data_IF_747397715126
#
_entry.id   IF_747397715126
#
_cell.length_a   1.000
_cell.length_b   1.000
_cell.length_c   1.000
_cell.angle_alpha   90.00
_cell.angle_beta   90.00
_cell.angle_gamma   90.00
#
_symmetry.space_group_name_H-M   'P 1'
#
loop_
_entity.id
_entity.type
_entity.pdbx_description
1 polymer ?
#
# COMPACT_ATOMS: atom_id res chain seq x y z
N UNK A 1 -0.96 -16.52 -17.14
CA UNK A 1 0.12 -16.00 -17.80
C UNK A 1 -0.73 -15.64 -18.94
N UNK A 2 -0.41 -17.26 -19.91
CA UNK A 2 -0.77 -16.88 -21.61
C UNK A 2 -1.83 -16.03 -22.17
N UNK A 3 -2.76 -15.66 -20.77
CA UNK A 3 -3.72 -14.98 -20.90
C UNK A 3 -3.96 -13.15 -21.23
N UNK A 4 -2.72 -12.86 -20.66
CA UNK A 4 -1.70 -11.44 -20.63
C UNK A 4 -1.18 -11.47 -21.90
N UNK A 5 -0.81 -12.16 -22.90
CA UNK A 5 -0.10 -11.82 -23.92
C UNK A 5 -1.30 -11.49 -25.25
N UNK A 6 -0.81 -10.60 -25.80
CA UNK A 6 -2.08 -10.40 -27.09
C UNK A 6 -2.53 -9.10 -26.64
N UNK A 7 -3.24 -8.76 -25.34
CA UNK A 7 -3.83 -7.58 -24.93
C UNK A 7 -2.64 -6.05 -24.50
N UNK A 8 -3.32 -5.48 -25.57
CA UNK A 8 -2.45 -4.38 -25.85
C UNK A 8 -3.08 -3.01 -24.91
N UNK A 9 -2.65 -2.22 -24.82
CA UNK A 9 -2.67 -1.29 -23.58
C UNK A 9 -2.56 0.15 -24.11
N UNK A 10 -3.67 -0.38 -25.40
CA UNK A 10 -3.52 0.96 -26.46
C UNK A 10 -5.16 1.84 -25.88
N UNK A 11 -4.80 3.04 -25.89
CA UNK A 11 -5.93 4.25 -26.01
C UNK A 11 -5.39 5.73 -26.46
N UNK A 12 -6.24 6.53 -26.81
CA UNK A 12 -5.82 8.27 -26.96
C UNK A 12 -5.70 8.76 -26.48
N UNK A 13 -5.19 8.36 -24.83
CA UNK A 13 -4.54 8.60 -23.83
C UNK A 13 -3.00 7.67 -23.59
N UNK A 14 -3.03 6.79 -23.76
CA UNK A 14 -1.90 5.56 -23.53
C UNK A 14 -0.71 5.02 -24.85
N UNK A 15 0.22 5.51 -24.76
CA UNK A 15 0.71 4.71 -25.95
C UNK A 15 1.56 3.98 -25.33
N UNK A 16 1.47 2.51 -24.61
CA UNK A 16 1.71 2.13 -24.27
C UNK A 16 2.05 0.66 -25.22
N UNK A 17 3.66 0.97 -25.43
CA UNK A 17 4.43 -0.16 -26.35
C UNK A 17 4.18 -1.78 -26.20
N UNK A 18 3.83 -2.03 -25.20
CA UNK A 18 3.99 -3.15 -24.90
C UNK A 18 2.66 -4.16 -24.40
N UNK A 19 2.28 -5.46 -25.00
CA UNK A 19 1.12 -6.13 -24.49
C UNK A 19 1.12 -5.97 -22.65
N UNK A 20 0.34 -6.71 -21.82
CA UNK A 20 0.34 -6.67 -20.64
C UNK A 20 1.49 -7.90 -20.30
N UNK A 21 1.48 -9.18 -20.85
CA UNK A 21 2.65 -10.10 -21.10
C UNK A 21 3.66 -9.72 -21.14
N UNK A 22 4.19 -8.91 -21.90
CA UNK A 22 5.30 -8.57 -22.01
C UNK A 22 5.87 -7.55 -21.24
N UNK A 23 5.24 -6.86 -20.94
CA UNK A 23 5.19 -5.80 -19.55
C UNK A 23 5.21 -6.09 -18.38
N UNK A 24 5.11 -7.45 -18.36
CA UNK A 24 5.02 -8.23 -16.68
C UNK A 24 6.25 -8.94 -16.46
N UNK A 25 7.01 -9.00 -17.71
CA UNK A 25 8.33 -10.07 -17.28
C UNK A 25 9.23 -8.71 -17.81
N UNK A 26 9.08 -7.16 -18.00
CA UNK A 26 9.70 -6.69 -18.33
C UNK A 26 9.94 -5.99 -16.87
N UNK A 27 8.95 -5.46 -16.30
CA UNK A 27 8.60 -5.43 -15.35
C UNK A 27 9.51 -6.23 -13.81
N UNK A 28 9.42 -7.32 -13.95
CA UNK A 28 10.15 -8.71 -13.32
C UNK A 28 11.89 -8.22 -13.55
N UNK A 29 12.23 -8.34 -14.75
CA UNK A 29 13.43 -8.03 -15.58
C UNK A 29 13.89 -6.78 -14.56
N UNK A 30 13.38 -5.64 -14.40
CA UNK A 30 13.84 -4.31 -13.96
C UNK A 30 13.64 -4.07 -12.55
N UNK A 31 12.99 -4.81 -12.07
CA UNK A 31 12.69 -4.81 -10.26
C UNK A 31 14.05 -4.98 -9.59
N UNK A 32 14.66 -4.28 -9.15
CA UNK A 32 15.83 -4.08 -8.35
C UNK A 32 15.82 -4.88 -6.89
N UNK A 33 15.72 -5.99 -7.19
CA UNK A 33 15.90 -6.91 -5.85
C UNK A 33 16.44 -8.24 -6.62
N UNK A 34 17.06 -8.77 -5.51
CA UNK A 34 17.18 -10.30 -5.55
C UNK A 34 16.56 -11.22 -4.64
N UNK A 35 15.25 -10.58 -3.99
CA UNK A 35 14.32 -11.45 -3.61
C UNK A 35 13.14 -12.37 -4.27
N UNK A 36 13.32 -13.59 -4.58
CA UNK A 36 12.42 -14.49 -5.62
C UNK A 36 11.31 -13.81 -5.04
N UNK A 37 10.33 -13.67 -3.73
CA UNK A 37 9.39 -13.05 -3.67
C UNK A 37 8.86 -11.93 -4.05
N UNK A 38 9.82 -11.31 -4.70
CA UNK A 38 9.28 -9.52 -4.64
C UNK A 38 9.27 -9.39 -6.50
N UNK A 39 10.26 -10.23 -6.61
CA UNK A 39 10.34 -10.55 -7.98
C UNK A 39 8.96 -11.50 -8.65
N UNK A 40 8.35 -12.41 -8.01
CA UNK A 40 7.00 -12.78 -8.65
C UNK A 40 5.96 -12.10 -8.33
N UNK A 41 5.90 -10.87 -6.77
CA UNK A 41 5.06 -10.03 -7.18
C UNK A 41 5.48 -9.25 -8.27
N UNK A 42 6.63 -8.89 -8.24
CA UNK A 42 6.42 -7.82 -9.76
C UNK A 42 6.02 -8.66 -11.01
N UNK A 43 6.36 -9.77 -11.65
CA UNK A 43 5.99 -10.59 -12.43
C UNK A 43 3.73 -10.79 -12.57
N UNK A 44 3.72 -10.70 -11.36
CA UNK A 44 2.12 -10.77 -10.94
C UNK A 44 1.16 -9.16 -10.90
N UNK A 45 1.94 -8.49 -10.39
CA UNK A 45 1.15 -7.21 -10.16
C UNK A 45 -0.13 -6.38 -10.74
N UNK A 46 0.80 -7.01 -12.39
CA UNK A 46 -1.21 -6.46 -13.42
C UNK A 46 -1.70 -7.67 -13.81
N UNK A 47 -1.59 -9.07 -13.31
CA UNK A 47 -1.99 -10.44 -13.78
C UNK A 47 -3.60 -9.88 -13.62
N UNK A 48 -4.26 -9.31 -12.93
CA UNK A 48 -5.70 -9.18 -12.76
C UNK A 48 -6.18 -8.18 -14.44
N UNK A 49 -5.23 -7.21 -14.67
CA UNK A 49 -5.92 -6.19 -16.18
C UNK A 49 -6.25 -7.51 -17.35
N UNK A 50 -5.97 -8.95 -17.26
CA UNK A 50 -6.29 -9.91 -18.32
C UNK A 50 -8.14 -10.55 -17.74
N UNK A 51 -8.18 -10.29 -16.85
CA UNK A 51 -9.26 -10.95 -16.30
C UNK A 51 -10.58 -9.52 -15.79
N UNK A 52 -10.01 -7.92 -16.38
CA UNK A 52 -11.04 -6.72 -16.08
C UNK A 52 -10.90 -5.81 -17.27
N UNK A 53 -10.02 -6.15 -18.44
CA UNK A 53 -10.10 -5.55 -19.73
C UNK A 53 -11.53 -5.42 -20.14
N UNK A 54 -11.89 -3.85 -20.38
CA UNK A 54 -13.26 -3.13 -20.95
C UNK A 54 -12.41 -2.30 -21.84
N UNK A 55 -13.60 -2.32 -23.09
CA UNK A 55 -13.73 -1.17 -23.99
C UNK A 55 -14.32 -0.02 -23.24
N UNK A 56 -13.89 1.20 -22.86
CA UNK A 56 -15.05 2.41 -22.71
C UNK A 56 -15.51 2.89 -24.10
N UNK A 57 -17.15 3.60 -23.28
CA UNK A 57 -17.37 4.38 -24.33
C UNK A 57 -16.59 5.45 -25.58
N UNK A 58 -15.49 5.67 -25.14
CA UNK A 58 -15.02 6.58 -25.85
C UNK A 58 -13.34 6.00 -26.34
N UNK A 59 -13.57 4.63 -26.41
CA UNK A 59 -12.76 3.63 -27.17
C UNK A 59 -11.15 3.71 -26.07
N UNK A 60 -11.43 4.05 -24.98
CA UNK A 60 -10.46 3.85 -24.49
C UNK A 60 -9.92 2.42 -23.66
N UNK A 61 -9.14 1.61 -23.31
CA UNK A 61 -8.92 0.24 -22.90
C UNK A 61 -8.99 0.47 -21.64
N UNK A 62 -9.48 0.26 -20.72
CA UNK A 62 -9.37 -0.13 -19.03
C UNK A 62 -9.35 -1.08 -18.39
N UNK A 63 -8.68 -1.30 -17.37
CA UNK A 63 -8.62 -1.78 -16.45
C UNK A 63 -8.76 -1.74 -14.75
N UNK A 64 -10.41 -1.37 -14.98
CA UNK A 64 -10.79 -0.94 -13.69
C UNK A 64 -10.25 -1.93 -12.73
N UNK A 65 -10.42 -2.09 -11.10
CA UNK A 65 -10.14 -3.32 -9.77
C UNK A 65 -9.23 -4.27 -10.51
N UNK A 66 -7.85 -4.02 -11.42
CA UNK A 66 -7.37 -5.38 -11.80
C UNK A 66 -6.43 -5.65 -10.36
N UNK A 67 -6.00 -4.85 -9.69
CA UNK A 67 -5.61 -4.71 -8.45
C UNK A 67 -5.67 -5.68 -7.55
N UNK A 68 -7.09 -5.49 -7.04
CA UNK A 68 -8.00 -6.32 -6.72
C UNK A 68 -8.08 -7.53 -6.99
N UNK A 69 -8.57 -8.04 -8.39
CA UNK A 69 -8.92 -9.26 -9.29
C UNK A 69 -7.20 -10.55 -9.17
N UNK A 70 -6.16 -8.97 -9.20
CA UNK A 70 -4.60 -9.70 -9.28
C UNK A 70 -4.65 -10.48 -7.73
N UNK A 71 -4.53 -9.44 -7.14
CA UNK A 71 -4.77 -10.27 -5.45
C UNK A 71 -5.82 -11.32 -5.01
N UNK A 72 -6.77 -11.80 -5.75
CA UNK A 72 -7.34 -13.23 -5.50
C UNK A 72 -6.98 -14.12 -6.44
N UNK A 73 -6.30 -13.91 -7.86
CA UNK A 73 -5.19 -14.53 -8.66
C UNK A 73 -4.21 -14.94 -7.71
N UNK A 74 -3.16 -14.37 -7.31
CA UNK A 74 -1.86 -14.49 -6.41
C UNK A 74 -2.57 -15.43 -5.32
N UNK A 75 -3.68 -15.64 -4.72
CA UNK A 75 -3.79 -16.08 -3.48
C UNK A 75 -3.66 -17.30 -4.25
N UNK A 76 -4.32 -17.93 -5.26
CA UNK A 76 -4.55 -18.83 -5.94
C UNK A 76 -3.34 -19.50 -6.63
N UNK A 77 -2.24 -18.96 -6.78
CA UNK A 77 -1.24 -19.43 -6.89
C UNK A 77 -0.19 -19.60 -6.41
N UNK A 78 -0.27 -18.78 -5.08
CA UNK A 78 1.01 -18.81 -3.83
C UNK A 78 0.36 -20.12 -3.07
N UNK A 79 -1.40 -20.69 -2.76
CA UNK A 79 -1.65 -21.51 -2.72
C UNK A 79 -0.88 -22.82 -3.48
N UNK A 80 -1.35 -23.18 -4.95
CA UNK A 80 -0.42 -23.92 -5.97
C UNK A 80 0.77 -24.11 -5.56
N UNK A 81 1.85 -23.15 -4.91
CA UNK A 81 3.02 -23.01 -4.63
C UNK A 81 3.91 -23.81 -3.40
N UNK A 82 2.62 -24.10 -2.59
CA UNK A 82 2.43 -24.53 -1.52
C UNK A 82 3.03 -23.39 0.05
N UNK A 83 3.19 -21.56 -0.86
CA UNK A 83 4.23 -21.03 -0.16
C UNK A 83 3.94 -20.54 1.33
N UNK A 84 4.18 -20.57 2.22
CA UNK A 84 3.84 -20.00 3.54
C UNK A 84 2.91 -19.18 3.74
N UNK A 85 2.34 -19.19 4.73
CA UNK A 85 1.07 -18.21 4.98
C UNK A 85 1.84 -16.13 5.22
N UNK A 86 3.02 -16.10 5.44
CA UNK A 86 3.82 -15.25 5.45
C UNK A 86 4.13 -14.97 4.23
N UNK A 87 4.46 -15.79 3.36
CA UNK A 87 5.06 -15.42 1.74
C UNK A 87 3.68 -15.58 1.07
N UNK A 88 3.03 -15.50 1.41
CA UNK A 88 1.19 -15.36 0.72
C UNK A 88 0.59 -14.28 0.85
N UNK A 89 1.29 -13.56 2.24
CA UNK A 89 0.71 -12.50 2.43
C UNK A 89 1.84 -11.22 1.90
N UNK A 90 3.06 -11.20 1.68
CA UNK A 90 3.63 -10.85 1.12
C UNK A 90 3.40 -10.38 0.20
N UNK A 91 3.47 -11.69 -0.85
CA UNK A 91 3.41 -11.40 -2.03
C UNK A 91 1.90 -10.92 -2.48
N UNK A 92 0.70 -10.98 -1.99
CA UNK A 92 -0.71 -10.49 -1.92
C UNK A 92 -0.99 -8.82 -1.51
N UNK A 93 -0.06 -8.72 -0.79
CA UNK A 93 0.12 -7.19 -0.37
C UNK A 93 0.56 -6.19 -1.50
N UNK A 94 1.65 -6.91 -2.16
CA UNK A 94 2.79 -6.49 -3.23
C UNK A 94 2.04 -6.13 -4.46
N UNK A 95 0.94 -7.07 -4.95
CA UNK A 95 0.27 -7.03 -5.63
C UNK A 95 -1.06 -6.11 -5.50
N UNK A 96 -2.14 -6.40 -4.90
CA UNK A 96 -3.29 -5.97 -4.42
C UNK A 96 -3.10 -4.09 -3.94
N UNK A 97 -1.81 -3.96 -3.30
CA UNK A 97 -1.52 -2.43 -3.27
C UNK A 97 -0.63 -1.92 -3.94
N UNK A 98 0.12 -2.40 -5.46
CA UNK A 98 0.80 -2.12 -6.30
C UNK A 98 0.34 0.08 -6.85
N UNK A 99 -1.19 -0.28 -7.52
CA UNK A 99 -1.59 1.31 -7.50
C UNK A 99 -1.69 1.87 -6.41
N UNK A 100 -0.57 2.79 -6.30
CA UNK A 100 -0.34 3.68 -5.28
C UNK A 100 -0.07 5.31 -6.11
N UNK A 101 -0.20 6.39 -5.69
CA UNK A 101 0.01 7.80 -6.08
C UNK A 101 1.11 8.16 -5.41
N UNK A 102 1.97 8.88 -6.26
CA UNK A 102 2.95 9.76 -5.57
C UNK A 102 2.95 10.82 -5.56
N UNK A 103 2.44 11.89 -5.22
CA UNK A 103 1.63 13.11 -5.21
C UNK A 103 2.27 14.18 -3.90
N UNK A 104 2.86 15.19 -4.34
CA UNK A 104 3.63 16.19 -3.69
C UNK A 104 2.29 16.73 -2.29
N UNK A 105 1.33 16.47 -2.28
CA UNK A 105 0.10 17.18 -1.69
C UNK A 105 -0.39 15.68 -0.74
N UNK A 106 0.19 15.15 -0.78
CA UNK A 106 -0.43 13.52 0.18
C UNK A 106 -0.24 13.71 1.55
N UNK A 107 -1.43 13.59 2.52
CA UNK A 107 -1.42 14.15 3.65
C UNK A 107 -0.47 12.91 4.38
N UNK A 108 -0.35 12.88 5.56
CA UNK A 108 0.29 12.50 6.09
C UNK A 108 -0.52 11.31 6.47
N UNK A 109 -1.79 11.33 6.19
CA UNK A 109 -3.04 9.90 6.47
C UNK A 109 -3.26 9.57 5.63
N UNK A 110 -2.88 9.72 4.41
CA UNK A 110 -3.13 9.07 3.17
C UNK A 110 -1.74 8.06 2.83
N UNK A 111 -0.54 8.67 3.40
CA UNK A 111 1.19 7.79 3.76
C UNK A 111 0.69 6.68 4.66
N UNK A 112 0.07 7.05 5.99
CA UNK A 112 0.17 6.23 6.98
C UNK A 112 -1.23 4.80 6.40
N UNK A 113 -2.03 5.29 5.68
CA UNK A 113 -2.85 4.30 5.16
C UNK A 113 -2.19 3.26 4.52
N UNK A 114 -1.38 4.28 3.24
CA UNK A 114 -0.17 3.15 2.05
C UNK A 114 0.47 2.28 3.30
N UNK A 115 0.73 3.00 4.24
CA UNK A 115 1.57 1.48 4.90
C UNK A 115 1.14 0.80 5.75
N UNK A 116 0.35 1.21 6.24
CA UNK A 116 -0.74 0.09 6.70
C UNK A 116 -1.56 -1.22 5.16
N UNK A 117 -1.49 -0.33 4.78
CA UNK A 117 -1.82 -1.35 3.73
C UNK A 117 -0.78 -2.37 3.28
N UNK A 118 0.49 -2.16 3.17
CA UNK A 118 1.33 -2.55 2.59
C UNK A 118 2.09 -3.45 3.18
N UNK A 119 2.59 -2.73 4.43
CA UNK A 119 2.78 -3.20 5.88
C UNK A 119 4.32 -2.51 5.56
N UNK A 120 5.11 -2.59 7.25
CA UNK A 120 5.91 -1.47 7.55
C UNK A 120 7.41 -2.45 6.61
N UNK A 121 7.36 -3.57 6.71
CA UNK A 121 8.37 -4.36 6.19
C UNK A 121 8.11 -4.47 4.82
N UNK A 122 7.39 -4.15 3.95
CA UNK A 122 7.50 -4.56 2.45
C UNK A 122 7.33 -2.75 1.87
N UNK A 123 7.61 -2.00 2.71
CA UNK A 123 7.48 -0.62 1.53
C UNK A 123 8.80 -0.61 1.01
N UNK A 124 10.02 -0.98 1.06
CA UNK A 124 11.08 -1.07 0.51
C UNK A 124 11.27 -1.86 -1.03
N UNK A 125 10.53 -3.06 -0.29
CA UNK A 125 9.65 -4.48 -1.79
C UNK A 125 8.76 -3.35 -2.73
N UNK A 126 7.82 -2.99 -1.63
CA UNK A 126 6.38 -1.88 -2.80
C UNK A 126 7.62 -0.95 -3.37
N UNK A 127 8.33 -0.31 -3.29
CA UNK A 127 9.22 0.88 -4.37
C UNK A 127 9.84 0.22 -5.09
N UNK A 128 10.38 -1.00 -5.21
CA UNK A 128 11.00 -1.97 -6.10
C UNK A 128 9.96 -2.42 -7.04
N UNK A 129 9.26 -3.01 -6.69
CA UNK A 129 7.86 -3.31 -7.66
C UNK A 129 7.70 -1.92 -8.55
N UNK A 130 7.74 -0.75 -8.07
CA UNK A 130 6.93 0.11 -8.54
C UNK A 130 8.35 0.78 -9.62
N UNK A 131 9.67 0.64 -9.34
CA UNK A 131 10.78 0.65 -10.11
C UNK A 131 10.24 -0.04 -11.44
N UNK A 132 10.24 -1.43 -11.25
CA UNK A 132 10.58 -2.41 -11.74
C UNK A 132 9.09 -1.91 -13.21
N UNK A 133 8.06 -1.59 -12.65
CA UNK A 133 6.95 -1.28 -13.42
C UNK A 133 7.04 -0.39 -14.36
N UNK A 134 7.53 0.65 -13.79
CA UNK A 134 7.87 1.68 -14.41
C UNK A 134 8.79 1.82 -15.35
N UNK A 135 9.76 0.71 -15.52
CA UNK A 135 10.60 0.66 -16.35
C UNK A 135 10.52 -0.69 -17.12
N UNK A 136 9.42 -1.10 -16.90
CA UNK A 136 8.81 -2.36 -17.90
C UNK A 136 7.54 -1.49 -18.95
N UNK A 137 7.09 -0.66 -18.16
CA UNK A 137 5.88 -0.05 -18.99
C UNK A 137 6.89 1.34 -20.07
N UNK A 138 8.39 0.92 -20.17
CA UNK A 138 9.22 1.97 -20.99
C UNK A 138 9.52 3.37 -20.41
N UNK A 139 9.90 3.53 -19.33
CA UNK A 139 9.72 5.02 -18.42
C UNK A 139 11.45 4.61 -18.47
N UNK A 140 12.16 5.66 -18.81
CA UNK A 140 13.81 5.81 -19.42
C UNK A 140 14.12 6.23 -17.62
N UNK A 141 13.16 7.12 -16.88
CA UNK A 141 13.89 7.26 -15.13
C UNK A 141 12.88 6.39 -15.16
N UNK A 142 13.32 5.83 -14.03
CA UNK A 142 11.89 4.64 -13.01
C UNK A 142 11.80 5.51 -12.03
N UNK A 143 12.91 6.28 -11.24
CA UNK A 143 12.32 7.30 -10.00
C UNK A 143 12.32 8.66 -10.58
N UNK A 144 11.22 9.18 -10.27
CA UNK A 144 11.40 10.38 -10.20
C UNK A 144 11.23 11.38 -9.23
N UNK A 145 11.28 12.72 -9.24
CA UNK A 145 11.32 13.64 -8.28
C UNK A 145 10.23 13.56 -7.16
N UNK A 146 8.78 13.08 -7.78
CA UNK A 146 7.91 12.53 -6.58
C UNK A 146 7.71 11.39 -5.97
N UNK A 147 8.84 10.34 -6.82
CA UNK A 147 8.86 9.48 -6.09
C UNK A 147 10.00 9.26 -5.34
N UNK A 148 11.24 10.36 -5.10
CA UNK A 148 12.10 10.12 -4.29
C UNK A 148 11.51 11.41 -2.85
N UNK A 149 10.21 12.44 -3.32
CA UNK A 149 9.91 12.95 -2.55
C UNK A 149 8.64 12.39 -1.27
N UNK A 150 7.90 11.55 -2.05
CA UNK A 150 7.40 10.57 -1.48
C UNK A 150 7.89 9.40 -0.16
N UNK A 151 8.87 8.78 -1.15
CA UNK A 151 10.04 8.22 -0.17
C UNK A 151 10.56 8.87 1.05
N UNK A 152 10.87 10.30 0.82
CA UNK A 152 11.23 11.00 2.35
C UNK A 152 10.12 11.39 3.73
N UNK A 153 8.97 11.64 3.00
CA UNK A 153 7.99 11.59 3.52
C UNK A 153 7.32 10.41 4.37
N UNK A 154 8.02 9.41 3.42
CA UNK A 154 7.17 7.97 4.05
C UNK A 154 8.01 8.13 5.27
N UNK A 155 9.38 8.30 5.62
CA UNK A 155 10.32 8.12 6.61
C UNK A 155 10.22 9.22 7.67
N UNK A 156 9.24 10.14 6.86
CA UNK A 156 9.35 11.51 8.23
C UNK A 156 7.62 11.23 8.95
N UNK A 157 6.86 10.55 8.18
CA UNK A 157 6.11 9.78 8.77
C UNK A 157 6.02 8.83 9.60
N UNK A 158 7.07 7.85 9.63
CA UNK A 158 7.39 6.48 10.59
C UNK A 158 8.10 7.36 11.92
N UNK A 159 8.67 8.59 11.88
CA UNK A 159 9.17 9.38 12.94
C UNK A 159 8.22 9.90 14.09
N UNK A 160 6.86 9.90 13.55
CA UNK A 160 5.93 9.95 14.65
C UNK A 160 4.97 9.06 15.09
N UNK A 161 4.24 9.24 16.03
CA UNK A 161 3.48 7.58 16.61
C UNK A 161 2.75 7.18 15.26
N UNK A 162 2.23 5.99 15.13
CA UNK A 162 2.01 5.29 14.06
C UNK A 162 0.55 4.69 14.11
N UNK A 163 0.71 4.25 15.65
CA UNK A 163 -0.53 3.53 15.69
C UNK A 163 -1.12 3.90 17.24
N UNK A 164 -2.60 3.64 17.67
CA UNK A 164 -2.61 3.91 18.96
C UNK A 164 -1.98 2.76 19.86
N UNK A 165 -1.17 1.81 19.50
CA UNK A 165 0.02 1.28 20.48
C UNK A 165 1.06 2.12 20.62
N UNK A 166 1.44 3.51 19.93
CA UNK A 166 2.58 4.34 20.24
C UNK A 166 2.18 5.41 20.58
N UNK A 167 0.84 5.17 21.58
CA UNK A 167 0.52 6.25 22.45
C UNK A 167 1.28 5.79 23.71
N UNK A 168 1.62 6.83 24.40
CA UNK A 168 1.97 7.09 25.60
C UNK A 168 1.12 6.34 27.31
N UNK A 169 -0.17 6.23 26.38
CA UNK A 169 -1.36 6.00 27.53
C UNK A 169 -1.85 3.97 26.63
N UNK A 170 -3.02 3.50 27.40
CA UNK A 170 -3.57 1.97 26.78
C UNK A 170 -4.48 2.19 27.24
N UNK A 171 -5.61 1.22 26.73
CA UNK A 171 -6.96 1.27 27.14
C UNK A 171 -7.38 1.25 28.50
N UNK A 172 -6.31 0.59 29.47
CA UNK A 172 -6.34 0.18 30.43
C UNK A 172 -6.45 1.57 31.35
N UNK A 173 -5.82 2.59 31.30
CA UNK A 173 -5.82 4.08 31.49
C UNK A 173 -7.25 4.37 31.19
N UNK A 174 -7.52 4.36 30.16
CA UNK A 174 -8.84 5.33 29.95
C UNK A 174 -9.79 4.27 30.73
N UNK A 175 -10.02 3.08 30.84
CA UNK A 175 -10.89 2.15 32.13
C UNK A 175 -10.95 2.83 33.23
N UNK A 176 -9.69 2.83 33.75
CA UNK A 176 -9.34 2.95 35.30
C UNK A 176 -9.52 4.74 35.24
N UNK A 177 -9.37 5.96 34.27
CA UNK A 177 -9.47 7.49 34.59
C UNK A 177 -11.43 7.30 34.27
N UNK A 178 -12.06 6.54 33.65
CA UNK A 178 -13.51 6.79 33.24
C UNK A 178 -14.31 5.94 34.01
N UNK A 179 -13.84 5.00 34.82
CA UNK A 179 -14.42 4.05 35.48
C UNK A 179 -15.55 2.97 34.79
N UNK A 180 -14.72 2.79 33.36
CA UNK A 180 -15.69 2.13 32.25
C UNK A 180 -14.97 0.79 32.30
N UNK A 181 -16.26 -0.10 31.42
CA UNK A 181 -15.74 -1.49 31.70
C UNK A 181 -15.06 -1.60 29.77
N UNK A 182 -14.54 -2.49 29.85
CA UNK A 182 -14.12 -3.15 28.08
C UNK A 182 -14.84 -3.22 27.10
N UNK A 183 -15.03 -1.99 25.89
CA UNK A 183 -15.98 -1.87 25.22
C UNK A 183 -15.45 -0.75 24.05
N UNK A 184 -16.18 -1.05 23.09
CA UNK A 184 -16.36 0.09 21.78
C UNK A 184 -15.49 1.61 22.23
N UNK A 185 -16.44 2.04 23.08
CA UNK A 185 -16.27 3.11 23.80
C UNK A 185 -14.50 3.64 24.04
N UNK A 186 -14.13 2.25 24.44
CA UNK A 186 -12.20 2.85 25.29
C UNK A 186 -11.47 3.02 23.34
N UNK A 187 -11.96 2.53 22.77
CA UNK A 187 -11.33 2.51 21.37
C UNK A 187 -11.71 3.70 20.58
N UNK A 188 -12.86 4.19 20.66
CA UNK A 188 -13.17 5.44 20.23
C UNK A 188 -12.15 6.72 20.75
N UNK A 189 -12.36 6.35 22.02
CA UNK A 189 -11.49 7.39 22.61
C UNK A 189 -10.13 7.42 22.78
N UNK A 190 -9.46 6.32 22.53
CA UNK A 190 -7.81 6.23 22.22
C UNK A 190 -7.95 6.38 20.43
N UNK A 191 -8.68 6.46 19.87
CA UNK A 191 -8.96 6.72 18.35
C UNK A 191 -8.78 7.92 18.10
N UNK A 192 -9.55 9.15 18.93
CA UNK A 192 -9.72 10.71 19.41
C UNK A 192 -8.37 11.20 19.51
N UNK A 193 -7.84 10.73 20.92
CA UNK A 193 -6.36 10.80 21.35
C UNK A 193 -5.08 10.90 20.52
N UNK A 194 -5.17 9.14 19.63
CA UNK A 194 -4.41 9.34 18.46
C UNK A 194 -4.61 10.61 17.49
N UNK A 195 -5.45 10.55 16.77
CA UNK A 195 -6.03 11.77 15.79
C UNK A 195 -5.43 12.81 16.12
N UNK A 196 -5.21 13.46 17.82
CA UNK A 196 -4.88 14.66 18.53
C UNK A 196 -3.42 14.76 18.38
N UNK A 197 -2.43 13.76 18.75
CA UNK A 197 -1.57 12.98 18.62
C UNK A 197 -0.77 12.83 17.17
N UNK A 198 -1.56 12.74 16.30
CA UNK A 198 -1.35 12.84 15.12
C UNK A 198 -0.76 14.22 14.07
N UNK A 199 -2.11 15.11 14.80
CA UNK A 199 -1.89 16.75 14.42
C UNK A 199 -0.31 17.25 15.02
N UNK A 200 -0.61 17.02 16.35
CA UNK A 200 0.64 17.24 17.30
C UNK A 200 1.20 16.43 17.80
N UNK A 201 2.80 15.46 17.35
CA UNK A 201 3.34 14.41 18.07
C UNK A 201 4.09 14.55 19.04
N UNK A 202 4.01 16.25 20.10
CA UNK A 202 4.47 16.63 21.15
C UNK A 202 3.38 16.15 22.32
N UNK A 203 2.20 16.39 21.86
CA UNK A 203 0.88 15.70 23.12
C UNK A 203 0.94 14.38 23.39
N UNK A 204 2.17 13.88 22.50
CA UNK A 204 2.21 12.02 22.73
C UNK A 204 2.95 12.36 24.18
N UNK A 205 2.25 12.55 25.46
CA UNK A 205 2.76 12.79 26.75
C UNK A 205 1.47 12.10 27.17
N UNK A 206 2.09 11.16 28.51
CA UNK A 206 1.77 10.70 29.35
C UNK A 206 -0.10 11.58 30.32
N UNK A 207 1.07 12.85 30.94
CA UNK A 207 0.40 13.85 31.97
C UNK A 207 -0.76 14.39 30.89
N UNK A 208 -0.29 14.89 29.39
CA UNK A 208 -1.60 15.73 28.67
C UNK A 208 -2.26 14.61 28.37
N UNK A 209 -2.32 13.51 28.14
CA UNK A 209 -3.03 12.23 27.38
C UNK A 209 -4.15 12.04 28.59
N UNK A 210 -3.52 12.09 29.91
CA UNK A 210 -3.95 11.69 30.80
C UNK A 210 -5.13 12.88 31.64
N UNK A 211 -4.82 13.68 31.30
CA UNK A 211 -5.80 14.80 31.61
C UNK A 211 -6.94 14.89 30.56
N UNK A 212 -6.08 14.67 29.43
CA UNK A 212 -7.36 14.97 28.01
C UNK A 212 -8.45 13.85 27.49
N UNK A 213 -8.30 12.58 28.18
CA UNK A 213 -9.59 11.33 28.90
C UNK A 213 -10.48 11.60 29.54
N UNK A 214 -9.75 12.94 30.67
CA UNK A 214 -11.42 13.20 31.69
C UNK A 214 -12.36 14.32 30.53
N UNK A 215 -11.67 15.34 29.82
CA UNK A 215 -12.12 15.40 28.88
C UNK A 215 -13.10 14.94 27.86
N UNK A 216 -12.18 14.16 27.34
CA UNK A 216 -13.67 13.64 26.71
C UNK A 216 -14.29 12.32 27.28
N UNK A 217 -14.74 12.43 27.90
CA UNK A 217 -15.97 11.45 29.15
C UNK A 217 -17.03 12.12 28.46
#
# INVERSE_FOLDING_TARGET
MERCFGIVQEGPKHDRVYDIGEHLFLALKHTPTTDPLVKLAALLHDVGKADTVEIASDGNVTFYQHDVVGGQIVLQITRRFNLSKKQTDRIYRLVRWHLFTVDENQTDSAIRRFIKNVGLENIEDMMAVRIGDRLGGGTQNAVSWRMEEFSKRIKEVLKKPFSISDLKINGSDVMKTLQIKPGPKVGEILQKLFEEVLEDSSKNDSDYLSNRIKELA
#
